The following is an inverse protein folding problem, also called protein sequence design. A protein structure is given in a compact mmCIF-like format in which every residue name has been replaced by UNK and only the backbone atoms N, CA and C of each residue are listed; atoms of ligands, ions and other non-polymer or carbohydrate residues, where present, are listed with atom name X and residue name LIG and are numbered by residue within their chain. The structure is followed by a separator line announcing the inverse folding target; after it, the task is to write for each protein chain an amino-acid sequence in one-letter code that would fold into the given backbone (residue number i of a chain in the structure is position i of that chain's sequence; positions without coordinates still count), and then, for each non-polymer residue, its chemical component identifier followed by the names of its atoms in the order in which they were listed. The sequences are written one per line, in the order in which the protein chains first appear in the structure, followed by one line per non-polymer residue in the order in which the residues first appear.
data_IF_428365479281
#
_entry.id   IF_428365479281
#
_cell.length_a   1.000
_cell.length_b   1.000
_cell.length_c   1.000
_cell.angle_alpha   90.00
_cell.angle_beta   90.00
_cell.angle_gamma   90.00
#
_symmetry.space_group_name_H-M   'P 1'
#
loop_
_entity.id
_entity.type
_entity.pdbx_description
1 polymer ?
#
# COMPACT_ATOMS: atom_id res chain seq x y z
N UNK A 1 -9.86 10.30 12.49
CA UNK A 1 -10.99 9.30 12.06
C UNK A 1 -12.24 9.72 12.35
N UNK A 2 -13.29 9.83 11.39
CA UNK A 2 -14.40 9.59 11.35
C UNK A 2 -15.01 10.94 12.39
N UNK A 3 -14.20 12.37 11.85
CA UNK A 3 -13.99 13.65 12.04
C UNK A 3 -13.68 14.00 13.56
N UNK A 4 -13.25 12.41 14.19
CA UNK A 4 -12.22 12.37 15.35
C UNK A 4 -10.70 13.10 15.16
N UNK A 5 -10.01 13.83 15.82
CA UNK A 5 -8.87 13.81 15.84
C UNK A 5 -7.97 12.79 15.83
N UNK A 6 -6.62 12.18 15.07
CA UNK A 6 -5.92 11.13 15.94
C UNK A 6 -5.08 11.08 17.31
N UNK A 7 -5.20 12.42 17.44
CA UNK A 7 -4.49 13.03 18.77
C UNK A 7 -5.60 12.60 19.81
N UNK A 8 -6.95 12.37 19.68
CA UNK A 8 -8.19 12.34 20.31
C UNK A 8 -8.06 10.50 20.79
N UNK A 9 -7.55 10.39 20.18
CA UNK A 9 -7.65 8.28 19.93
C UNK A 9 -6.59 7.83 21.41
N UNK A 10 -6.61 6.89 21.67
CA UNK A 10 -5.65 6.12 22.09
C UNK A 10 -4.57 5.36 21.50
N UNK A 11 -3.41 4.50 21.14
CA UNK A 11 -2.98 3.97 20.11
C UNK A 11 -3.46 2.45 20.13
N UNK A 12 -4.35 1.77 21.55
CA UNK A 12 -5.03 1.20 21.31
C UNK A 12 -6.29 1.21 20.12
N UNK A 13 -6.63 2.05 19.98
CA UNK A 13 -7.92 2.68 19.06
C UNK A 13 -7.82 2.64 17.73
N UNK A 14 -6.34 3.71 17.87
CA UNK A 14 -5.80 3.40 16.18
C UNK A 14 -5.39 2.59 15.30
N UNK A 15 -4.80 1.47 16.16
CA UNK A 15 -4.20 0.22 16.06
C UNK A 15 -5.12 -1.09 15.45
N UNK A 16 -6.27 -0.96 16.26
CA UNK A 16 -7.29 -1.33 15.08
C UNK A 16 -8.29 -0.89 14.19
N UNK A 17 -8.12 0.17 13.99
CA UNK A 17 -8.52 0.80 12.79
C UNK A 17 -8.13 1.28 11.80
N UNK A 18 -6.50 1.16 11.80
CA UNK A 18 -5.23 1.31 10.68
C UNK A 18 -4.40 0.41 11.01
N UNK A 19 -4.40 -0.02 10.02
CA UNK A 19 -2.82 -1.11 9.53
C UNK A 19 -2.14 -0.62 8.79
N UNK A 20 -0.62 -0.83 9.10
CA UNK A 20 0.18 -0.22 8.32
C UNK A 20 1.15 -1.77 7.84
N UNK A 21 1.15 -1.51 6.53
CA UNK A 21 2.23 -2.18 5.79
C UNK A 21 3.58 -2.12 5.26
N UNK A 22 4.49 -2.27 5.68
CA UNK A 22 5.87 -1.50 5.57
C UNK A 22 6.52 -1.83 4.04
N UNK A 23 7.30 -1.72 3.48
CA UNK A 23 7.93 -2.30 2.41
C UNK A 23 8.49 -3.20 3.03
N UNK A 24 8.98 -4.33 2.36
CA UNK A 24 9.40 -5.60 2.69
C UNK A 24 10.63 -5.89 2.84
N UNK A 25 11.72 -4.82 3.39
CA UNK A 25 13.22 -4.60 2.94
C UNK A 25 13.50 -5.46 4.43
N UNK A 26 14.13 -6.55 4.30
CA UNK A 26 15.34 -6.79 5.53
C UNK A 26 14.72 -8.04 5.99
N UNK A 27 12.60 -8.39 6.15
CA UNK A 27 12.57 -9.22 7.50
C UNK A 27 13.21 -10.87 6.69
N UNK A 28 14.00 -11.07 8.07
CA UNK A 28 14.73 -12.01 8.22
C UNK A 28 14.08 -12.53 9.19
N UNK A 29 13.03 -13.64 8.91
CA UNK A 29 12.12 -14.36 10.03
C UNK A 29 12.22 -15.54 9.69
N UNK A 30 11.59 -16.26 10.89
CA UNK A 30 11.79 -17.73 10.67
C UNK A 30 10.07 -18.24 10.34
N UNK A 31 9.03 -17.24 10.35
CA UNK A 31 7.69 -17.89 10.64
C UNK A 31 7.19 -18.43 9.32
N UNK A 32 6.31 -19.01 9.22
CA UNK A 32 5.64 -18.89 8.13
C UNK A 32 4.71 -17.89 7.64
N UNK A 33 4.17 -18.29 6.23
CA UNK A 33 3.13 -17.27 5.71
C UNK A 33 1.54 -16.70 7.17
N UNK A 34 1.28 -17.91 7.58
CA UNK A 34 0.42 -17.75 8.57
C UNK A 34 0.41 -17.65 9.98
N UNK A 35 1.88 -17.60 10.14
CA UNK A 35 2.15 -17.23 11.62
C UNK A 35 2.82 -15.95 11.66
N UNK A 36 3.14 -15.39 10.25
CA UNK A 36 3.45 -14.07 9.98
C UNK A 36 1.44 -13.10 10.27
N UNK A 37 1.04 -13.53 9.29
CA UNK A 37 -0.63 -13.10 9.18
C UNK A 37 -1.56 -13.08 10.94
N UNK A 38 -0.55 -14.05 11.25
CA UNK A 38 -1.80 -14.43 12.78
C UNK A 38 -1.07 -13.11 13.54
N UNK A 39 0.21 -12.78 13.22
CA UNK A 39 0.72 -11.40 14.52
C UNK A 39 -0.14 -10.17 13.66
N UNK A 40 -1.00 -10.03 12.80
CA UNK A 40 -1.92 -9.01 12.45
C UNK A 40 -3.22 -9.38 14.01
N UNK A 41 -3.06 -10.30 14.34
CA UNK A 41 -4.40 -10.44 15.38
C UNK A 41 -3.43 -10.00 16.89
N UNK A 42 -2.39 -9.04 17.04
CA UNK A 42 -1.97 -8.65 17.85
C UNK A 42 -2.22 -7.51 18.93
N UNK A 43 -2.73 -6.82 18.04
CA UNK A 43 -3.29 -5.63 18.87
C UNK A 43 -4.85 -5.98 19.33
N UNK A 44 -5.26 -7.32 19.04
CA UNK A 44 -6.60 -7.41 20.08
C UNK A 44 -6.66 -8.18 20.68
N UNK A 45 -5.45 -8.84 20.83
CA UNK A 45 -4.55 -10.01 21.77
C UNK A 45 -4.42 -9.72 23.39
N UNK A 46 -4.91 -9.99 24.54
CA UNK A 46 -4.36 -10.05 25.66
C UNK A 46 -2.74 -9.93 26.13
N UNK A 47 -1.57 -9.55 26.76
CA UNK A 47 -0.24 -9.55 27.00
C UNK A 47 0.21 -11.12 26.71
N UNK A 48 -0.61 -11.75 27.49
CA UNK A 48 0.21 -13.14 27.74
C UNK A 48 -1.22 -14.16 26.49
N UNK A 49 -2.03 -13.88 26.09
CA UNK A 49 -3.42 -14.28 25.29
C UNK A 49 -2.60 -15.56 23.90
N UNK A 50 -2.84 -16.42 23.93
CA UNK A 50 -2.42 -16.88 23.06
C UNK A 50 -4.07 -17.01 21.52
N UNK A 51 -3.92 -17.01 20.52
CA UNK A 51 -4.50 -17.27 19.08
C UNK A 51 -5.54 -18.04 19.20
N UNK A 52 -6.24 -17.69 19.12
CA UNK A 52 -7.75 -18.14 19.28
C UNK A 52 -7.87 -19.04 18.17
N UNK A 53 -9.01 -19.88 17.92
CA UNK A 53 -9.45 -20.52 16.69
C UNK A 53 -10.00 -19.85 15.83
N UNK A 54 -10.58 -18.54 15.78
CA UNK A 54 -11.08 -17.91 15.19
C UNK A 54 -10.29 -16.97 14.70
N UNK A 55 -8.92 -16.16 15.49
CA UNK A 55 -8.10 -15.69 14.85
C UNK A 55 -7.30 -16.37 13.95
N UNK A 56 -7.08 -17.64 13.90
CA UNK A 56 -6.54 -18.53 12.75
C UNK A 56 -7.37 -18.54 11.75
N UNK A 57 -8.92 -18.71 11.65
CA UNK A 57 -9.53 -18.51 10.83
C UNK A 57 -9.28 -17.22 9.94
N UNK A 58 -9.41 -16.28 11.19
CA UNK A 58 -9.29 -14.81 10.46
C UNK A 58 -7.78 -14.70 9.69
N UNK A 59 -6.94 -15.39 10.12
CA UNK A 59 -5.65 -15.32 9.07
C UNK A 59 -5.60 -16.16 8.09
N UNK A 60 -6.37 -16.95 7.86
CA UNK A 60 -6.53 -18.07 7.19
C UNK A 60 -7.36 -16.99 5.82
N UNK A 61 -8.08 -16.82 6.18
CA UNK A 61 -9.03 -15.82 5.46
C UNK A 61 -8.73 -14.34 4.91
N UNK A 62 -7.57 -13.77 5.56
CA UNK A 62 -6.53 -13.00 5.15
C UNK A 62 -5.82 -13.38 3.89
N UNK A 63 -5.48 -14.75 4.10
CA UNK A 63 -4.15 -15.09 3.06
C UNK A 63 -5.21 -15.54 1.77
N UNK A 64 -6.45 -15.95 1.91
CA UNK A 64 -7.42 -16.22 0.56
C UNK A 64 -7.63 -15.07 0.00
N UNK A 65 -7.85 -13.57 0.57
CA UNK A 65 -8.22 -12.87 0.26
C UNK A 65 -7.45 -12.12 -0.73
N UNK A 66 -6.16 -11.73 -0.25
CA UNK A 66 -4.80 -11.31 -0.63
C UNK A 66 -4.76 -13.20 -2.06
N UNK A 67 -4.80 -13.41 -2.22
CA UNK A 67 -5.00 -14.93 -3.09
C UNK A 67 -3.46 -15.75 -2.89
N UNK A 68 -3.21 -15.84 -1.59
CA UNK A 68 -1.66 -16.30 -1.37
C UNK A 68 -2.25 -17.63 -0.21
N UNK A 69 -2.95 -18.01 0.16
CA UNK A 69 -3.03 -19.13 0.72
C UNK A 69 -2.42 -20.52 0.67
N UNK A 70 -1.46 -20.76 -0.87
CA UNK A 70 -0.73 -21.49 -1.20
C UNK A 70 0.52 -21.48 -0.74
N UNK A 71 1.09 -20.02 0.20
CA UNK A 71 1.75 -19.99 1.10
C UNK A 71 2.19 -20.24 2.30
N UNK A 72 0.78 -20.65 2.88
CA UNK A 72 0.07 -20.51 4.26
C UNK A 72 1.51 -20.80 4.98
N UNK A 73 2.10 -22.34 4.67
CA UNK A 73 3.26 -22.99 5.39
C UNK A 73 4.43 -22.80 4.81
N UNK A 74 4.70 -21.54 4.05
CA UNK A 74 6.13 -21.47 2.84
C UNK A 74 6.71 -20.69 4.32
N UNK A 75 8.25 -20.53 4.24
CA UNK A 75 8.78 -19.63 6.05
C UNK A 75 9.26 -18.25 4.81
N UNK A 76 8.98 -17.45 5.53
CA UNK A 76 8.49 -15.64 4.90
C UNK A 76 10.40 -16.04 4.79
N UNK A 77 11.21 -15.85 4.66
CA UNK A 77 12.74 -16.28 4.20
C UNK A 77 12.89 -17.26 3.23
N UNK A 78 12.21 -17.62 2.62
CA UNK A 78 11.85 -18.78 1.62
C UNK A 78 11.03 -17.59 0.42
N UNK A 79 11.15 -16.34 0.84
CA UNK A 79 9.55 -16.05 -0.30
C UNK A 79 10.00 -15.47 -1.36
N UNK A 80 9.76 -14.94 -2.40
CA UNK A 80 10.36 -13.56 -3.41
C UNK A 80 10.05 -12.40 -2.62
N UNK A 81 9.90 -11.37 -3.67
CA UNK A 81 9.87 -10.10 -2.88
C UNK A 81 8.21 -9.68 -2.82
N UNK A 82 7.91 -10.04 -3.58
CA UNK A 82 6.32 -10.33 -3.66
C UNK A 82 5.49 -11.07 -3.11
N UNK A 83 5.88 -12.09 -3.03
CA UNK A 83 4.98 -13.13 -2.35
C UNK A 83 5.08 -12.88 -0.88
N UNK A 84 6.48 -11.83 0.07
CA UNK A 84 6.22 -11.76 0.73
C UNK A 84 5.45 -10.15 1.26
N UNK A 85 5.51 -9.36 0.20
CA UNK A 85 5.06 -8.21 0.28
C UNK A 85 3.51 -8.59 0.18
N UNK A 86 3.10 -9.56 -0.44
CA UNK A 86 1.43 -10.01 -0.36
C UNK A 86 1.00 -10.73 1.14
N UNK A 87 1.89 -11.46 1.63
CA UNK A 87 1.73 -11.79 2.96
C UNK A 87 1.84 -10.31 4.00
N UNK A 88 2.59 -9.61 3.78
CA UNK A 88 2.17 -8.30 4.71
C UNK A 88 1.21 -7.50 4.84
N UNK A 89 0.45 -7.73 3.66
CA UNK A 89 -0.68 -7.06 3.16
C UNK A 89 -1.95 -7.93 3.65
N UNK A 90 -2.00 -9.31 3.84
CA UNK A 90 -2.73 -10.22 4.12
C UNK A 90 -3.01 -10.20 5.68
N UNK A 91 -1.14 -9.70 6.60
CA UNK A 91 -0.87 -9.50 7.93
C UNK A 91 -2.20 -7.91 8.37
N UNK A 92 -2.23 -6.89 7.26
CA UNK A 92 -2.27 -5.70 7.87
C UNK A 92 -4.17 -5.94 7.64
N UNK A 93 -4.62 -6.94 6.87
CA UNK A 93 -6.31 -6.98 6.28
C UNK A 93 -6.48 -7.88 7.61
N UNK A 94 -5.80 -8.78 8.68
CA UNK A 94 -6.18 -9.73 9.16
C UNK A 94 -6.50 -9.11 11.01
N UNK A 95 -6.26 -7.85 11.24
CA UNK A 95 -6.61 -6.83 12.00
C UNK A 95 -7.64 -6.46 11.35
N UNK A 96 -8.92 -6.79 10.32
CA UNK A 96 -9.78 -6.11 9.90
C UNK A 96 -9.60 -4.36 9.97
N UNK A 97 -9.20 -3.83 8.97
CA UNK A 97 -8.93 -2.31 9.06
C UNK A 97 -9.90 -1.78 8.39
N UNK A 98 -10.27 -0.22 8.78
CA UNK A 98 -11.02 0.78 8.18
C UNK A 98 -9.66 1.10 7.06
N UNK A 99 -8.64 1.56 7.33
CA UNK A 99 -7.78 2.16 6.67
C UNK A 99 -6.40 1.51 6.70
N UNK A 100 -6.10 1.42 5.64
CA UNK A 100 -4.83 0.42 5.10
C UNK A 100 -3.62 1.85 4.85
N UNK A 101 -2.69 1.92 5.62
CA UNK A 101 -1.69 2.61 5.65
C UNK A 101 -0.25 1.85 4.44
N UNK A 102 0.19 2.23 3.46
CA UNK A 102 1.24 1.44 2.87
C UNK A 102 2.63 2.15 1.81
N UNK A 103 3.50 1.75 2.55
CA UNK A 103 4.64 2.49 1.96
C UNK A 103 5.70 1.71 1.35
N UNK A 104 5.53 2.38 0.44
CA UNK A 104 5.93 1.85 -0.95
C UNK A 104 5.76 0.51 -1.18
N UNK A 105 4.70 -0.05 -1.74
CA UNK A 105 4.04 -1.33 -1.69
C UNK A 105 4.64 -2.23 -2.68
N UNK A 106 4.75 -1.32 -3.85
CA UNK A 106 5.10 -1.78 -5.11
C UNK A 106 6.65 -1.73 -5.15
N UNK A 107 7.77 -1.05 -4.39
CA UNK A 107 9.01 -1.24 -4.66
C UNK A 107 10.04 -2.64 -4.68
N UNK A 108 10.46 -2.69 -5.65
CA UNK A 108 11.40 -3.70 -5.60
C UNK A 108 11.02 -4.58 -6.17
N UNK A 109 10.25 -4.69 -6.37
CA UNK A 109 9.19 -5.71 -7.45
C UNK A 109 9.07 -5.56 -9.01
N UNK A 110 8.92 -6.97 -9.44
CA UNK A 110 9.05 -6.91 -10.74
C UNK A 110 7.21 -6.14 -11.44
N UNK A 111 6.85 -6.00 -12.43
CA UNK A 111 5.96 -5.52 -13.17
C UNK A 111 5.13 -6.62 -12.73
N UNK A 112 4.76 -7.04 -13.15
CA UNK A 112 3.59 -8.65 -12.64
C UNK A 112 3.57 -7.98 -11.23
N UNK A 113 3.94 -7.99 -10.49
CA UNK A 113 4.07 -8.33 -8.50
C UNK A 113 3.95 -6.73 -8.44
N UNK A 114 3.72 -6.27 -8.87
CA UNK A 114 3.67 -4.38 -9.09
C UNK A 114 2.42 -4.28 -9.18
N UNK A 115 1.86 -4.69 -9.81
CA UNK A 115 0.26 -5.03 -11.27
C UNK A 115 -0.31 -5.22 -10.04
N UNK A 116 -0.29 -6.74 -9.69
CA UNK A 116 -1.07 -7.75 -8.42
C UNK A 116 -1.14 -6.72 -7.45
N UNK A 117 -0.21 -6.22 -7.16
CA UNK A 117 -0.25 -5.36 -5.57
C UNK A 117 -1.50 -4.33 -5.76
N UNK A 118 -1.20 -3.71 -6.87
CA UNK A 118 -2.21 -2.01 -7.00
C UNK A 118 -3.33 -2.79 -7.59
N UNK A 119 -3.94 -4.08 -7.93
CA UNK A 119 -5.10 -3.93 -8.02
C UNK A 119 -5.51 -4.50 -7.33
N UNK A 120 -4.87 -5.55 -5.89
CA UNK A 120 -5.57 -5.72 -4.56
C UNK A 120 -6.17 -4.81 -3.89
N UNK A 121 -5.02 -3.36 -3.83
CA UNK A 121 -5.29 -2.28 -3.01
C UNK A 121 -6.56 -1.55 -3.71
N UNK A 122 -6.67 -1.67 -5.21
CA UNK A 122 -7.69 -1.22 -5.64
C UNK A 122 -9.16 -2.02 -5.35
N UNK A 123 -8.76 -3.47 -5.35
CA UNK A 123 -10.36 -4.06 -5.30
C UNK A 123 -10.50 -3.82 -3.69
N UNK A 124 -9.62 -3.72 -2.52
CA UNK A 124 -10.03 -3.64 -1.28
C UNK A 124 -10.62 -2.47 -0.84
N UNK A 125 -10.28 -1.44 -1.67
CA UNK A 125 -10.77 0.04 -1.42
C UNK A 125 -12.43 0.00 -2.09
N UNK A 126 -12.59 -0.53 -3.21
CA UNK A 126 -13.50 -0.50 -3.87
C UNK A 126 -14.66 -1.56 -3.42
N UNK A 127 -14.31 -2.70 -3.25
CA UNK A 127 -15.24 -3.59 -2.81
C UNK A 127 -15.42 -3.76 -1.41
N UNK A 128 -14.76 -3.82 -0.61
CA UNK A 128 -14.34 -3.62 0.57
C UNK A 128 -14.90 -2.70 1.14
N UNK A 129 -14.56 -1.54 0.83
CA UNK A 129 -14.95 -0.14 1.52
C UNK A 129 -13.91 0.31 2.83
N UNK A 130 -12.05 -0.59 2.44
CA UNK A 130 -11.03 -0.04 2.90
C UNK A 130 -10.54 0.80 2.62
N UNK A 131 -10.17 2.21 3.52
CA UNK A 131 -9.83 3.17 2.71
C UNK A 131 -8.31 2.82 2.77
N UNK A 132 -7.67 3.44 1.31
CA UNK A 132 -5.93 3.21 1.64
C UNK A 132 -5.48 4.34 1.29
N UNK A 133 -4.42 4.76 1.93
CA UNK A 133 -3.14 6.04 1.46
C UNK A 133 -1.87 5.27 1.02
N UNK A 134 -1.31 5.43 -0.31
CA UNK A 134 -0.40 4.98 -0.56
C UNK A 134 0.39 5.95 -0.54
N UNK A 135 2.30 5.84 0.57
CA UNK A 135 2.84 6.42 0.22
C UNK A 135 4.13 5.67 -1.61
N UNK A 136 4.33 6.75 -2.51
CA UNK A 136 5.10 5.96 -3.72
C UNK A 136 5.67 6.88 -4.15
N UNK A 137 6.55 6.79 -4.85
CA UNK A 137 7.40 7.58 -5.42
C UNK A 137 7.19 6.76 -7.29
N UNK A 138 6.18 6.46 -7.94
CA UNK A 138 5.87 5.48 -9.03
C UNK A 138 4.17 6.43 -9.46
N UNK A 139 4.33 7.74 -10.13
CA UNK A 139 3.44 8.83 -10.36
C UNK A 139 2.05 8.27 -11.42
N UNK A 140 3.01 7.30 -11.84
CA UNK A 140 2.14 6.37 -12.98
C UNK A 140 0.62 5.42 -12.20
N UNK A 141 1.65 5.09 -11.16
CA UNK A 141 0.48 4.08 -10.73
C UNK A 141 -0.52 4.96 -9.54
N UNK A 142 0.00 5.74 -8.99
CA UNK A 142 -0.90 6.69 -8.28
C UNK A 142 -1.95 7.19 -9.06
N UNK A 143 -1.81 7.90 -10.57
CA UNK A 143 -3.19 7.90 -11.75
C UNK A 143 -3.58 6.91 -11.83
N UNK A 144 -3.08 5.73 -12.07
CA UNK A 144 -3.70 4.20 -12.25
C UNK A 144 -4.70 3.98 -10.92
N UNK A 145 -4.53 4.16 -9.70
CA UNK A 145 -5.51 3.20 -8.20
C UNK A 145 -6.26 5.10 -7.66
N UNK A 146 -5.71 5.51 -8.01
CA UNK A 146 -5.73 6.84 -6.44
C UNK A 146 -6.67 7.57 -7.01
N UNK A 147 -7.73 7.95 -6.22
CA UNK A 147 -9.00 9.09 -6.45
C UNK A 147 -8.60 10.55 -6.09
N UNK A 148 -7.47 10.42 -4.92
CA UNK A 148 -7.05 11.88 -4.70
C UNK A 148 -5.16 11.90 -4.32
N UNK A 149 -4.68 12.53 -4.61
CA UNK A 149 -3.16 12.58 -4.56
C UNK A 149 -2.65 13.69 -4.05
N UNK A 150 -1.58 13.45 -2.89
CA UNK A 150 -1.12 14.85 -2.21
C UNK A 150 1.00 14.44 -2.68
N UNK A 151 1.16 15.70 -3.22
CA UNK A 151 2.41 16.20 -3.90
C UNK A 151 2.98 16.84 -2.66
N UNK A 152 4.26 16.08 -1.99
CA UNK A 152 4.92 16.87 -1.33
C UNK A 152 6.37 17.72 -1.77
N UNK A 153 6.10 18.89 -1.85
CA UNK A 153 7.65 19.94 -2.45
C UNK A 153 8.54 19.87 -1.60
N UNK A 154 9.51 19.94 -1.74
CA UNK A 154 11.02 20.26 -1.18
C UNK A 154 10.78 21.56 -0.32
N UNK A 155 10.50 22.10 -0.55
CA UNK A 155 9.71 23.62 0.30
C UNK A 155 9.43 23.67 0.95
N UNK A 156 8.85 22.41 1.79
CA UNK A 156 7.69 21.76 2.50
C UNK A 156 6.51 22.14 2.34
N UNK A 157 6.46 22.82 0.89
CA UNK A 157 4.88 23.47 0.66
C UNK A 157 4.07 21.59 0.04
N UNK A 158 2.36 21.69 0.48
CA UNK A 158 2.20 20.76 -0.98
C UNK A 158 0.98 21.24 -1.77
N UNK A 159 0.88 20.24 -2.57
CA UNK A 159 -0.37 20.49 -3.36
C UNK A 159 -1.06 19.02 -3.24
N UNK A 160 -2.89 19.11 -3.27
CA UNK A 160 -3.77 18.07 -2.87
C UNK A 160 -4.98 18.43 -3.62
N UNK A 161 -5.34 17.18 -4.14
CA UNK A 161 -6.46 17.38 -5.29
C UNK A 161 -7.13 16.02 -5.31
N UNK A 162 -7.31 15.86 -6.22
CA UNK A 162 -8.08 14.37 -7.33
C UNK A 162 -6.77 14.03 -8.24
N UNK A 163 -6.38 12.97 -8.57
CA UNK A 163 -5.17 12.39 -8.93
C UNK A 163 -4.81 13.32 -10.28
N UNK A 164 -5.89 13.14 -11.12
CA UNK A 164 -5.64 13.30 -12.30
C UNK A 164 -5.21 15.14 -12.96
N UNK A 165 -5.92 15.97 -11.53
CA UNK A 165 -5.63 17.42 -11.18
C UNK A 165 -3.94 17.68 -10.85
N UNK A 166 -3.98 16.95 -10.03
CA UNK A 166 -2.97 16.61 -8.68
C UNK A 166 -1.40 16.57 -9.60
N UNK A 167 -1.36 15.35 -10.32
CA UNK A 167 -0.65 14.50 -10.79
C UNK A 167 -0.57 15.65 -12.14
N UNK A 168 0.57 16.68 -12.76
CA UNK A 168 0.24 17.23 -13.81
C UNK A 168 1.67 17.29 -13.98
N UNK A 169 2.33 17.70 -15.82
CA UNK A 169 3.66 17.94 -15.50
C UNK A 169 4.27 18.97 -14.45
N UNK A 170 3.47 19.90 -14.82
CA UNK A 170 3.96 21.31 -13.57
C UNK A 170 4.13 21.48 -12.56
N UNK A 171 2.92 20.16 -11.84
CA UNK A 171 3.63 19.89 -10.23
C UNK A 171 4.63 18.85 -10.37
N UNK A 172 4.55 18.14 -11.08
CA UNK A 172 5.83 16.81 -11.48
C UNK A 172 7.47 17.54 -11.26
N UNK A 173 7.27 18.81 -12.27
CA UNK A 173 8.46 19.34 -12.69
C UNK A 173 8.83 19.74 -11.33
N UNK A 174 7.69 20.67 -10.89
CA UNK A 174 8.32 21.52 -9.44
C UNK A 174 8.13 20.75 -8.16
N UNK A 175 7.91 19.53 -7.88
CA UNK A 175 7.81 18.53 -6.94
C UNK A 175 9.21 18.46 -7.15
N UNK A 176 9.59 17.34 -8.17
CA UNK A 176 10.87 16.38 -8.35
C UNK A 176 12.19 17.35 -9.05
N UNK A 177 12.25 18.32 -9.23
CA UNK A 177 13.25 19.01 -10.51
C UNK A 177 13.09 17.95 -11.68
N UNK A 178 12.28 17.79 -12.14
CA UNK A 178 12.65 16.59 -13.45
C UNK A 178 11.41 17.01 -14.14
N UNK A 179 11.92 17.33 -15.69
CA UNK A 179 10.67 17.76 -16.78
C UNK A 179 10.43 16.11 -17.02
N UNK A 180 8.98 15.86 -17.25
CA UNK A 180 7.86 15.10 -17.79
C UNK A 180 6.75 15.30 -18.70
N UNK A 181 6.58 14.16 -19.14
CA UNK A 181 5.38 13.73 -20.01
C UNK A 181 4.38 13.01 -19.69
N UNK A 182 3.45 13.42 -19.78
CA UNK A 182 2.24 12.63 -18.96
C UNK A 182 1.30 11.83 -20.73
N UNK A 183 1.52 10.70 -20.48
CA UNK A 183 1.35 10.73 -21.92
C UNK A 183 0.05 9.73 -22.37
N UNK A 184 -1.56 9.81 -22.55
CA UNK A 184 -2.24 8.84 -22.54
C UNK A 184 -2.39 7.67 -23.78
N UNK A 185 -2.19 6.73 -23.61
CA UNK A 185 -2.78 5.62 -24.40
C UNK A 185 -4.41 4.90 -24.26
N UNK A 186 -4.36 4.14 -25.11
CA UNK A 186 -6.39 3.36 -25.20
C UNK A 186 -5.39 2.49 -25.52
N UNK A 187 -6.14 1.31 -24.45
CA UNK A 187 -6.05 -0.63 -24.47
C UNK A 187 -7.10 -1.07 -24.16
N UNK A 188 -8.44 -1.92 -25.04
CA UNK A 188 -9.25 -2.63 -24.38
C UNK A 188 -10.19 -1.40 -23.89
N UNK A 189 -10.58 -0.57 -25.04
CA UNK A 189 -11.18 1.02 -23.87
C UNK A 189 -11.07 1.56 -23.12
N UNK A 190 -10.16 1.35 -22.20
CA UNK A 190 -9.32 1.82 -20.91
C UNK A 190 -8.69 2.72 -21.35
N UNK A 191 -8.99 4.30 -20.98
CA UNK A 191 -7.34 5.11 -21.00
C UNK A 191 -6.22 5.31 -19.94
N UNK A 192 -5.07 4.64 -20.63
CA UNK A 192 -3.73 4.74 -19.49
C UNK A 192 -3.25 6.31 -19.83
N UNK A 193 -2.98 6.24 -18.18
CA UNK A 193 -1.85 7.23 -17.96
C UNK A 193 -0.05 7.05 -17.49
N UNK A 194 0.77 7.33 -18.76
CA UNK A 194 2.25 7.27 -18.19
C UNK A 194 2.89 8.48 -18.00
N UNK A 195 3.75 7.97 -16.96
CA UNK A 195 4.78 9.25 -17.20
C UNK A 195 6.11 9.22 -17.02
N UNK A 196 6.70 10.37 -18.16
CA UNK A 196 7.49 9.90 -18.84
C UNK A 196 8.70 11.12 -18.57
N UNK A 197 9.69 10.37 -17.54
CA UNK A 197 10.69 11.45 -17.50
C UNK A 197 11.55 11.39 -18.48
N UNK A 198 11.85 13.13 -19.13
CA UNK A 198 12.54 13.57 -20.17
C UNK A 198 13.90 14.13 -19.28
N UNK A 199 13.93 14.55 -18.63
CA UNK A 199 15.44 15.28 -18.34
C UNK A 199 15.66 15.49 -16.88
N UNK A 200 16.48 16.14 -15.82
CA UNK A 200 16.57 16.91 -14.96
C UNK A 200 16.27 17.94 -15.21
N UNK A 201 15.67 19.01 -14.07
CA UNK A 201 16.32 20.45 -14.51
C UNK A 201 17.62 20.82 -13.67
N UNK A 202 18.34 21.49 -14.49
CA UNK A 202 19.99 22.00 -13.50
C UNK A 202 19.24 23.16 -13.04
N UNK A 203 19.87 23.33 -11.87
CA UNK A 203 20.08 24.43 -10.82
C UNK A 203 19.79 25.85 -11.51
N UNK A 204 20.01 26.17 -13.05
CA UNK A 204 20.25 27.06 -13.88
C UNK A 204 19.56 27.87 -14.35
N UNK A 205 17.88 26.50 -14.77
CA UNK A 205 16.79 26.95 -15.50
C UNK A 205 15.62 27.51 -14.77
#
# INVERSE_FOLDING_TARGET
LDETPLSALSYGEIWRRIAYVPQSKGISLSYTALEMVLMGRSSRLGLFAQPSREDLRLAEEALEEVGVSFLSQKPCSQMSGGELQMVLIARALCTKPELLILDEPESNLDFKNQLVILDIVKRLSREKGIGAVINTHYPAHALKIADQALILNRDGTSIYGRADETITEENMEKAFSVVVRIADYIYDDVCYHNVIPIRTLSSAD
#
